data_IF_861947903966
#
_entry.id   IF_861947903966
#
_cell.length_a   1.000
_cell.length_b   1.000
_cell.length_c   1.000
_cell.angle_alpha   90.00
_cell.angle_beta   90.00
_cell.angle_gamma   90.00
#
_symmetry.space_group_name_H-M   'P 1'
#
loop_
_entity.id
_entity.type
_entity.pdbx_description
1 polymer ?
#
# COMPACT_ATOMS: atom_id res chain seq x y z
N UNK A 1 3.38 14.06 17.50
CA UNK A 1 3.33 14.34 16.32
C UNK A 1 2.56 14.00 15.27
N UNK A 2 1.71 14.58 14.14
CA UNK A 2 0.66 13.96 13.15
C UNK A 2 1.40 14.50 11.87
N UNK A 3 1.02 13.35 11.17
CA UNK A 3 1.88 13.78 9.61
C UNK A 3 0.33 14.55 9.37
N UNK A 4 1.45 15.59 8.32
CA UNK A 4 -0.02 16.41 7.61
C UNK A 4 -1.10 16.07 6.51
N UNK A 5 -2.00 15.98 6.16
CA UNK A 5 -3.16 15.36 5.47
C UNK A 5 -2.37 15.54 3.99
N UNK A 6 -1.57 16.53 3.80
CA UNK A 6 -0.65 16.46 2.75
C UNK A 6 0.02 15.53 2.14
N UNK A 7 1.00 15.35 3.14
CA UNK A 7 1.73 13.69 3.52
C UNK A 7 1.33 12.58 3.13
N UNK A 8 0.00 12.41 3.87
CA UNK A 8 -0.70 11.27 3.81
C UNK A 8 -1.02 10.97 2.74
N UNK A 9 -2.16 12.01 1.94
CA UNK A 9 -2.40 12.02 0.39
C UNK A 9 -0.78 11.49 -0.47
N UNK A 10 0.47 11.76 -0.37
CA UNK A 10 1.26 11.95 -1.30
C UNK A 10 1.86 10.39 -1.41
N UNK A 11 1.44 9.57 0.02
CA UNK A 11 2.08 8.59 0.20
C UNK A 11 0.95 7.43 -0.53
N UNK A 12 -0.35 7.97 0.19
CA UNK A 12 -1.01 6.80 -0.40
C UNK A 12 -1.32 6.91 -2.23
N UNK A 13 -1.11 7.78 -2.39
CA UNK A 13 -1.09 7.92 -4.18
C UNK A 13 -0.28 7.82 -4.61
N UNK A 14 0.85 7.53 -4.17
CA UNK A 14 2.48 6.82 -4.36
C UNK A 14 2.14 5.03 -4.50
N UNK A 15 1.47 4.90 -2.95
CA UNK A 15 1.29 3.47 -2.98
C UNK A 15 0.04 2.84 -4.12
N UNK A 16 -0.57 3.48 -4.16
CA UNK A 16 -1.66 3.05 -5.38
C UNK A 16 -1.33 2.89 -6.78
N UNK A 17 -0.54 3.52 -7.09
CA UNK A 17 0.22 3.73 -8.90
C UNK A 17 1.21 2.61 -8.58
N UNK A 18 2.06 2.09 -7.68
CA UNK A 18 2.83 0.79 -7.44
C UNK A 18 1.99 -0.26 -7.48
N UNK A 19 0.94 -0.53 -6.23
CA UNK A 19 0.52 -1.29 -6.20
C UNK A 19 -0.39 -1.81 -7.50
N UNK A 20 -1.42 -0.77 -7.92
CA UNK A 20 -1.93 -1.44 -9.42
C UNK A 20 -0.36 -1.76 -10.84
N UNK A 21 0.47 -1.22 -10.64
CA UNK A 21 1.12 -1.74 -11.78
C UNK A 21 1.76 -3.13 -10.94
N UNK A 22 1.74 -3.54 -9.81
CA UNK A 22 2.48 -4.94 -9.57
C UNK A 22 1.33 -6.02 -9.93
N UNK A 23 0.47 -5.48 -9.12
CA UNK A 23 -0.83 -6.12 -9.21
C UNK A 23 -1.50 -6.59 -10.91
N UNK A 24 -0.47 -5.69 -11.76
CA UNK A 24 -1.26 -5.82 -13.43
C UNK A 24 -0.23 -7.06 -13.61
N UNK A 25 1.06 -6.71 -13.19
CA UNK A 25 2.37 -7.57 -13.75
C UNK A 25 1.90 -8.65 -12.43
N UNK A 26 1.89 -8.54 -12.48
CA UNK A 26 1.42 -10.27 -11.32
C UNK A 26 -0.32 -11.08 -11.72
N UNK A 27 -1.12 -10.41 -12.19
CA UNK A 27 -2.60 -11.06 -12.92
C UNK A 27 -2.44 -11.18 -14.49
N UNK A 28 -0.83 -10.45 -15.27
CA UNK A 28 -0.53 -10.70 -16.21
C UNK A 28 0.22 -12.00 -16.40
N UNK A 29 0.98 -12.22 -15.15
CA UNK A 29 1.87 -12.91 -15.26
C UNK A 29 1.01 -14.86 -15.02
N UNK A 30 0.09 -14.84 -13.98
CA UNK A 30 -1.11 -15.96 -13.92
C UNK A 30 -1.66 -16.00 -15.04
N UNK A 31 -2.20 -15.37 -15.65
CA UNK A 31 -3.06 -15.52 -16.95
C UNK A 31 -2.41 -16.08 -18.02
N UNK A 32 -1.34 -15.97 -17.95
CA UNK A 32 -0.18 -16.13 -19.51
C UNK A 32 0.02 -17.91 -18.83
N UNK A 33 0.43 -18.41 -17.49
CA UNK A 33 0.18 -19.21 -17.05
C UNK A 33 -0.45 -20.16 -16.75
N UNK A 34 -2.20 -19.59 -16.51
CA UNK A 34 -3.51 -20.32 -16.79
C UNK A 34 -3.68 -20.17 -17.55
N UNK A 35 -4.04 -21.28 -18.94
CA UNK A 35 -4.57 -21.03 -20.14
C UNK A 35 -6.29 -21.39 -20.24
N UNK A 36 -7.28 -21.14 -19.36
CA UNK A 36 -8.26 -21.93 -19.49
C UNK A 36 -9.32 -20.67 -18.68
N UNK A 37 -8.63 -19.45 -18.45
CA UNK A 37 -9.82 -18.84 -17.54
C UNK A 37 -9.81 -17.50 -18.54
N UNK A 38 -10.94 -16.32 -17.84
CA UNK A 38 -11.00 -15.22 -18.52
C UNK A 38 -10.32 -14.28 -17.91
N UNK A 39 -8.88 -14.15 -18.44
CA UNK A 39 -7.78 -13.74 -18.55
C UNK A 39 -8.32 -11.92 -17.67
N UNK A 40 -8.74 -11.27 -17.96
CA UNK A 40 -9.42 -9.93 -17.70
C UNK A 40 -10.11 -9.98 -16.36
N UNK A 41 -10.66 -11.10 -15.63
CA UNK A 41 -11.19 -11.01 -14.63
C UNK A 41 -9.73 -11.70 -13.52
N UNK A 42 -8.99 -12.10 -14.08
CA UNK A 42 -7.83 -12.53 -13.34
C UNK A 42 -7.02 -11.31 -12.91
N UNK A 43 -6.59 -10.50 -13.92
CA UNK A 43 -6.37 -9.51 -13.85
C UNK A 43 -6.84 -8.49 -12.52
N UNK A 44 -8.14 -8.01 -13.22
CA UNK A 44 -8.89 -7.34 -12.47
C UNK A 44 -8.67 -7.85 -10.39
N UNK A 45 -9.13 -8.83 -10.05
CA UNK A 45 -9.01 -9.56 -9.06
C UNK A 45 -7.19 -9.46 -8.44
N UNK A 46 -6.27 -9.33 -9.42
CA UNK A 46 -5.24 -9.39 -8.45
C UNK A 46 -4.61 -8.14 -8.30
N UNK A 47 -4.96 -7.05 -9.18
CA UNK A 47 -4.86 -5.70 -8.53
C UNK A 47 -5.66 -5.00 -7.99
N UNK A 48 -6.59 -5.37 -7.59
CA UNK A 48 -7.84 -5.72 -6.47
C UNK A 48 -7.23 -5.79 -4.77
N UNK A 49 -6.52 -6.87 -5.18
CA UNK A 49 -6.56 -7.48 -3.68
C UNK A 49 -4.56 -7.20 -3.30
N UNK A 50 -3.81 -6.85 -4.41
CA UNK A 50 -3.03 -6.05 -4.37
C UNK A 50 -2.76 -4.52 -3.99
N UNK A 51 -4.06 -3.88 -4.31
CA UNK A 51 -4.16 -2.41 -3.92
C UNK A 51 -4.80 -2.62 -2.79
N UNK A 52 -5.85 -3.51 -2.16
CA UNK A 52 -6.45 -3.66 -0.81
C UNK A 52 -5.58 -3.94 -0.13
N UNK A 53 -4.16 -4.99 -0.20
CA UNK A 53 -3.68 -5.36 1.07
C UNK A 53 -2.60 -4.18 1.09
N UNK A 54 -2.03 -3.37 0.26
CA UNK A 54 -1.31 -2.73 0.19
C UNK A 54 -1.59 -0.93 0.91
N UNK A 55 -2.48 -0.95 0.54
CA UNK A 55 -3.10 0.19 1.42
C UNK A 55 -3.40 -0.29 2.59
N UNK A 56 -3.95 -1.15 3.21
CA UNK A 56 -4.02 -1.97 4.59
C UNK A 56 -2.53 -1.93 5.37
N UNK A 57 -1.85 -2.14 4.44
CA UNK A 57 -0.26 -2.27 5.22
C UNK A 57 -0.05 -0.80 5.53
N UNK A 58 0.18 -0.15 4.40
CA UNK A 58 0.66 1.26 4.42
C UNK A 58 -0.47 2.19 5.55
N UNK A 59 -1.61 1.89 5.63
CA UNK A 59 -2.55 2.73 6.69
C UNK A 59 -1.89 2.45 8.08
N UNK A 60 -1.30 1.00 8.79
CA UNK A 60 -0.69 0.59 9.19
C UNK A 60 0.36 1.19 9.96
N UNK A 61 1.10 1.00 8.61
CA UNK A 61 2.85 1.87 8.73
C UNK A 61 2.99 3.39 9.25
N UNK A 62 1.59 3.68 8.54
CA UNK A 62 1.69 5.60 8.91
C UNK A 62 1.36 5.52 10.49
N UNK A 63 0.20 4.86 10.97
CA UNK A 63 -0.06 4.74 12.00
C UNK A 63 1.39 4.71 13.07
N UNK A 64 1.92 3.55 12.75
CA UNK A 64 2.96 2.96 13.45
C UNK A 64 4.32 4.01 13.81
N UNK A 65 4.72 4.71 12.42
CA UNK A 65 5.30 6.03 12.61
C UNK A 65 5.37 7.01 12.95
N UNK A 66 3.72 7.50 13.19
CA UNK A 66 3.10 8.22 13.86
C UNK A 66 3.63 8.33 15.55
N UNK A 67 3.31 7.21 15.67
CA UNK A 67 3.66 6.71 17.48
C UNK A 67 5.14 6.67 17.59
N UNK A 68 5.87 6.04 16.69
CA UNK A 68 7.30 5.97 17.13
C UNK A 68 7.84 7.84 17.33
N UNK A 69 7.49 8.55 16.20
CA UNK A 69 8.25 9.87 16.69
C UNK A 69 7.28 10.57 17.73
N UNK A 70 6.35 9.75 18.15
CA UNK A 70 5.62 10.88 19.46
C UNK A 70 6.12 10.30 20.58
N UNK A 71 6.85 9.09 20.69
CA UNK A 71 7.67 8.40 21.69
C UNK A 71 8.60 9.56 21.80
N UNK A 72 9.46 9.40 21.02
CA UNK A 72 11.20 9.67 20.73
C UNK A 72 10.98 10.75 20.94
N UNK A 73 9.72 11.96 20.48
CA UNK A 73 10.02 13.48 20.88
C UNK A 73 9.42 13.66 22.24
N UNK A 74 8.68 12.44 23.32
CA UNK A 74 8.79 12.91 24.89
C UNK A 74 9.76 12.48 25.39
N UNK A 75 10.92 11.06 25.23
CA UNK A 75 11.93 10.96 25.53
C UNK A 75 12.68 11.90 25.36
N UNK A 76 13.30 12.96 24.35
CA UNK A 76 13.86 13.76 24.33
C UNK A 76 13.48 14.90 25.17
N UNK A 77 12.27 15.08 25.56
CA UNK A 77 11.28 16.44 26.37
C UNK A 77 11.75 16.05 28.10
N UNK A 78 12.45 14.61 28.42
CA UNK A 78 12.17 14.28 29.84
C UNK A 78 13.87 14.20 29.77
N UNK A 79 14.50 14.52 29.23
CA UNK A 79 16.03 14.59 29.28
C UNK A 79 16.70 15.99 29.26
#
# INVERSE_FOLDING_TARGET
MRFSNKTRFLIFSTVILFSTYIGYLLGNAFCLADSNGDCFNDIALYIFVVNLSSLIGTMILVNLSEKSITEWNQINEEE
#
